data_IF_124879870032
#
_entry.id   IF_124879870032
#
_cell.length_a   1.000
_cell.length_b   1.000
_cell.length_c   1.000
_cell.angle_alpha   90.00
_cell.angle_beta   90.00
_cell.angle_gamma   90.00
#
_symmetry.space_group_name_H-M   'P 1'
#
loop_
_entity.id
_entity.type
_entity.pdbx_description
1 polymer ?
#
# COMPACT_ATOMS: atom_id res chain seq x y z
N UNK A 1 10.36 -20.91 4.22
CA UNK A 1 9.56 -19.49 4.95
C UNK A 1 10.19 -18.62 4.68
N UNK A 2 11.11 -18.64 5.61
CA UNK A 2 12.31 -17.22 5.82
C UNK A 2 12.31 -15.91 4.64
N UNK A 3 12.84 -16.90 3.68
CA UNK A 3 13.31 -16.47 2.65
C UNK A 3 11.86 -16.01 1.33
N UNK A 4 10.53 -16.42 1.41
CA UNK A 4 9.30 -15.89 1.41
C UNK A 4 9.30 -14.67 2.02
N UNK A 5 8.88 -14.33 3.38
CA UNK A 5 9.17 -13.14 4.18
C UNK A 5 9.94 -11.79 3.45
N UNK A 6 11.70 -12.80 3.39
CA UNK A 6 12.34 -11.18 3.21
C UNK A 6 12.10 -10.93 1.99
N UNK A 7 11.88 -11.83 0.94
CA UNK A 7 11.34 -11.65 -0.92
C UNK A 7 10.11 -10.24 -0.50
N UNK A 8 9.22 -10.77 0.25
CA UNK A 8 8.00 -9.90 0.80
C UNK A 8 8.24 -8.60 1.13
N UNK A 9 9.21 -8.27 2.17
CA UNK A 9 9.25 -7.04 2.62
C UNK A 9 10.15 -6.47 1.99
N UNK A 10 10.89 -6.85 1.41
CA UNK A 10 11.74 -5.97 -0.22
C UNK A 10 11.14 -5.78 -1.12
N UNK A 11 9.94 -6.53 -1.68
CA UNK A 11 9.01 -6.34 -2.46
C UNK A 11 7.90 -4.94 -2.56
N UNK A 12 7.86 -5.19 -0.74
CA UNK A 12 6.31 -3.95 -0.42
C UNK A 12 7.21 -2.80 -0.47
N UNK A 13 8.76 -2.54 0.35
CA UNK A 13 9.68 -1.10 0.00
C UNK A 13 9.31 -1.05 -1.36
N UNK A 14 9.49 -2.03 -2.46
CA UNK A 14 10.09 -1.49 -3.69
C UNK A 14 8.15 -0.86 -4.48
N UNK A 15 7.12 -1.52 -4.02
CA UNK A 15 5.83 -0.96 -4.54
C UNK A 15 5.57 -0.10 -4.52
N UNK A 16 5.93 0.18 -2.46
CA UNK A 16 6.01 1.75 -1.99
C UNK A 16 6.51 2.92 -2.59
N UNK A 17 7.96 2.83 -3.08
CA UNK A 17 8.57 3.38 -3.31
C UNK A 17 8.05 3.84 -4.94
N UNK A 18 7.72 2.71 -5.89
CA UNK A 18 7.44 3.46 -7.76
C UNK A 18 5.89 4.00 -6.94
N UNK A 19 4.99 3.19 -6.07
CA UNK A 19 3.78 3.93 -6.13
C UNK A 19 3.52 5.87 -5.44
N UNK A 20 4.74 5.93 -4.88
CA UNK A 20 5.05 7.24 -4.22
C UNK A 20 5.89 7.94 -5.12
N UNK A 21 6.25 7.49 -6.04
CA UNK A 21 6.91 7.77 -7.49
C UNK A 21 5.70 8.28 -8.37
N UNK A 22 5.27 7.58 -8.56
CA UNK A 22 3.81 7.74 -9.34
C UNK A 22 3.09 8.87 -8.92
N UNK A 23 2.65 8.82 -7.84
CA UNK A 23 2.32 10.07 -6.80
C UNK A 23 3.02 11.67 -7.32
N UNK A 24 4.23 11.79 -7.13
CA UNK A 24 4.65 12.51 -6.90
C UNK A 24 4.64 13.00 -8.71
N UNK A 25 4.47 12.37 -9.87
CA UNK A 25 4.14 12.69 -11.28
C UNK A 25 2.73 12.68 -11.75
N UNK A 26 2.14 13.13 -10.53
CA UNK A 26 0.30 13.50 -10.47
C UNK A 26 -0.30 12.05 -10.79
N UNK A 27 0.35 11.03 -11.51
CA UNK A 27 -0.15 9.79 -12.02
C UNK A 27 -0.69 8.97 -10.38
N UNK A 28 -1.93 9.78 -9.81
CA UNK A 28 -2.57 9.64 -9.06
C UNK A 28 -3.06 8.10 -8.66
N UNK A 29 -4.31 8.05 -10.05
CA UNK A 29 -5.00 6.38 -10.35
C UNK A 29 -3.41 5.12 -10.25
N UNK A 30 -2.42 5.15 -10.82
CA UNK A 30 -1.73 4.24 -11.14
C UNK A 30 -0.92 4.34 -9.85
N UNK A 31 -0.89 4.99 -8.78
CA UNK A 31 -0.03 5.12 -7.48
C UNK A 31 -0.81 4.21 -6.33
N UNK A 32 -2.35 4.73 -6.49
CA UNK A 32 -3.12 3.39 -5.82
C UNK A 32 -3.03 2.19 -6.24
N UNK A 33 -3.77 1.82 -8.10
CA UNK A 33 -3.50 0.64 -8.49
C UNK A 33 -2.32 -0.34 -7.89
N UNK A 34 -1.16 0.33 -7.50
CA UNK A 34 0.26 -0.49 -7.29
C UNK A 34 -0.21 -1.07 -6.11
N UNK A 35 -0.16 0.16 -5.51
CA UNK A 35 -0.84 -0.11 -3.52
C UNK A 35 -1.86 -1.43 -3.18
N UNK A 36 -2.90 -0.84 -4.28
CA UNK A 36 -4.34 -2.07 -3.79
C UNK A 36 -3.67 -3.54 -4.17
N UNK A 37 -2.68 -4.11 -5.40
CA UNK A 37 -2.29 -5.20 -6.17
C UNK A 37 -1.56 -5.33 -4.89
N UNK A 38 -0.71 -4.93 -4.03
CA UNK A 38 0.49 -5.24 -3.17
C UNK A 38 0.05 -5.66 -2.10
N UNK A 39 -1.17 -4.66 -1.84
CA UNK A 39 -2.15 -4.91 -0.75
C UNK A 39 -2.85 -6.42 -1.07
N UNK A 40 -3.56 -6.79 -1.61
CA UNK A 40 -4.07 -8.04 -2.18
C UNK A 40 -2.93 -9.20 -1.59
N UNK A 41 -2.15 -9.02 -2.43
CA UNK A 41 -0.78 -10.12 -2.50
C UNK A 41 0.09 -10.04 -0.70
N UNK A 42 0.33 -9.24 -0.15
CA UNK A 42 0.34 -9.33 1.01
C UNK A 42 -0.87 -9.75 1.98
N UNK A 43 -1.77 -9.80 1.56
CA UNK A 43 -3.01 -9.99 2.46
C UNK A 43 -3.13 -11.86 2.15
N UNK A 44 -3.17 -12.36 0.91
CA UNK A 44 -2.81 -13.78 0.03
C UNK A 44 -1.55 -14.40 1.29
N UNK A 45 -0.16 -13.93 1.36
CA UNK A 45 0.84 -14.40 1.46
C UNK A 45 0.73 -14.78 3.25
N UNK A 46 0.50 -13.43 3.71
CA UNK A 46 1.09 -13.21 4.89
C UNK A 46 -0.31 -12.95 5.85
N UNK A 47 -1.51 -12.95 5.59
CA UNK A 47 -2.95 -12.99 6.44
C UNK A 47 -2.74 -11.07 6.76
N UNK A 48 -4.75 -11.23 6.99
CA UNK A 48 -5.07 -9.77 7.01
C UNK A 48 -4.06 -8.59 8.45
N UNK A 49 -3.59 -9.47 9.30
CA UNK A 49 -2.67 -9.05 10.28
C UNK A 49 -1.13 -8.61 10.96
N UNK A 50 -1.04 -9.09 9.20
CA UNK A 50 0.47 -8.88 9.12
C UNK A 50 0.86 -7.38 9.12
N UNK A 51 1.93 -6.45 9.49
CA UNK A 51 2.20 -5.20 9.76
C UNK A 51 2.39 -4.63 8.68
N UNK A 52 2.91 -5.36 7.30
CA UNK A 52 2.76 -4.69 5.83
C UNK A 52 1.51 -4.42 5.23
N UNK A 53 0.64 -5.06 5.54
CA UNK A 53 -0.91 -4.85 5.60
C UNK A 53 -0.82 -3.05 5.97
N UNK A 54 -0.95 -2.72 7.11
CA UNK A 54 -0.55 -1.48 8.13
C UNK A 54 -0.14 -0.55 7.34
N UNK A 55 1.42 -1.08 6.52
CA UNK A 55 1.35 -0.14 5.93
C UNK A 55 1.16 0.38 4.40
N UNK A 56 0.78 -0.60 4.18
CA UNK A 56 0.02 -0.67 2.51
C UNK A 56 -1.20 0.34 2.79
N UNK A 57 -1.83 -0.03 4.03
CA UNK A 57 -3.03 1.32 4.25
C UNK A 57 -3.05 2.54 4.68
N UNK A 58 -1.54 2.77 4.66
CA UNK A 58 -1.85 3.77 5.46
C UNK A 58 -1.00 4.76 4.61
N UNK A 59 -0.37 4.34 3.32
CA UNK A 59 0.28 4.35 2.42
C UNK A 59 -1.05 4.64 0.84
N UNK A 60 -2.61 4.30 1.60
CA UNK A 60 -3.42 3.97 0.50
C UNK A 60 -4.01 5.41 0.82
N UNK A 61 -4.34 5.59 2.60
CA UNK A 61 -5.08 7.13 3.58
C UNK A 61 -4.00 7.52 2.84
N UNK A 62 -3.00 8.26 2.82
CA UNK A 62 -1.91 9.64 2.68
C UNK A 62 -2.67 9.72 1.57
N UNK A 63 -2.59 8.67 -0.04
CA UNK A 63 -2.62 9.03 -1.12
C UNK A 63 -3.82 9.88 -1.29
N UNK A 64 -5.08 9.33 -1.10
CA UNK A 64 -6.43 9.33 -0.98
C UNK A 64 -6.50 11.01 -0.43
N UNK A 65 -5.83 10.70 1.17
CA UNK A 65 -6.37 12.02 1.67
C UNK A 65 -5.29 13.50 0.69
N UNK A 66 -4.46 13.43 0.19
CA UNK A 66 -3.83 14.10 -0.46
C UNK A 66 -4.40 15.01 -1.77
N UNK A 67 -6.00 13.81 -1.81
CA UNK A 67 -6.70 13.91 -3.54
C UNK A 67 -7.94 14.69 -3.04
N UNK A 68 -8.28 14.75 -1.32
CA UNK A 68 -9.35 15.12 -1.36
C UNK A 68 -10.50 14.02 -1.17
N UNK A 69 -10.10 12.28 -1.03
CA UNK A 69 -10.84 12.08 -0.92
C UNK A 69 -10.89 10.78 0.57
N UNK A 70 -11.41 11.90 1.31
CA UNK A 70 -11.28 12.04 3.33
C UNK A 70 -11.83 10.78 3.81
N UNK A 71 -13.10 10.85 3.42
CA UNK A 71 -13.76 9.62 3.73
C UNK A 71 -13.41 8.09 3.51
N UNK A 72 -12.90 8.05 2.40
CA UNK A 72 -12.29 6.83 2.13
C UNK A 72 -10.83 6.76 2.75
N UNK A 73 -9.66 7.99 2.89
CA UNK A 73 -8.44 7.94 3.74
C UNK A 73 -8.87 7.32 5.02
N UNK A 74 -10.05 7.78 6.25
CA UNK A 74 -10.17 7.38 7.00
C UNK A 74 -10.42 5.97 7.66
N UNK A 75 -11.74 5.52 6.54
CA UNK A 75 -11.80 3.90 6.73
C UNK A 75 -10.64 2.89 6.73
N UNK A 76 -9.44 3.52 5.86
CA UNK A 76 -7.91 2.95 5.84
C UNK A 76 -7.52 3.13 6.89
N UNK A 77 -7.62 4.10 7.84
CA UNK A 77 -6.92 4.50 8.98
C UNK A 77 -7.36 3.98 10.01
N UNK A 78 -8.46 3.61 10.25
CA UNK A 78 -9.53 2.77 10.99
C UNK A 78 -9.66 1.73 11.51
N UNK A 79 -8.93 0.79 10.13
CA UNK A 79 -8.79 -0.61 10.23
C UNK A 79 -7.35 -1.08 10.49
#
# INVERSE_FOLDING_TARGET
LLVLSTSVAEWSVLTLNLALYCFANSQVSTALKLLYRARYLATLICGENHPEIALLDSNISLILHAVGEYELSLRFLEK
#
